data_IF_912014870691
#
_entry.id   IF_912014870691
#
_cell.length_a   1.000
_cell.length_b   1.000
_cell.length_c   1.000
_cell.angle_alpha   90.00
_cell.angle_beta   90.00
_cell.angle_gamma   90.00
#
_symmetry.space_group_name_H-M   'P 1'
#
loop_
_entity.id
_entity.type
_entity.pdbx_description
1 polymer ?
#
# COMPACT_ATOMS: atom_id res chain seq x y z
N UNK A 1 15.48 -10.89 -17.94
CA UNK A 1 13.97 -10.67 -17.79
C UNK A 1 14.06 -11.07 -16.01
N UNK A 2 14.57 -10.01 -15.03
CA UNK A 2 14.37 -10.20 -13.59
C UNK A 2 13.61 -8.97 -13.40
N UNK A 3 12.80 -9.01 -13.71
CA UNK A 3 11.44 -7.28 -12.65
C UNK A 3 11.50 -7.88 -11.38
N UNK A 4 11.76 -6.47 -10.84
CA UNK A 4 11.77 -6.71 -9.86
C UNK A 4 10.70 -6.88 -8.49
N UNK A 5 10.55 -7.22 -7.21
CA UNK A 5 9.44 -7.24 -6.86
C UNK A 5 8.12 -6.25 -6.33
N UNK A 6 7.06 -6.41 -7.06
CA UNK A 6 6.93 -4.85 -7.01
C UNK A 6 6.62 -4.63 -5.62
N UNK A 7 6.64 -3.59 -5.29
CA UNK A 7 6.56 -2.49 -3.92
C UNK A 7 5.00 -3.18 -3.54
N UNK A 8 5.09 -3.54 -2.15
CA UNK A 8 4.18 -4.91 -1.81
C UNK A 8 2.46 -3.91 -1.75
N UNK A 9 2.60 -2.63 -1.77
CA UNK A 9 1.39 -2.46 -2.26
C UNK A 9 1.51 -0.94 -3.61
N UNK A 10 1.73 -1.57 -4.75
CA UNK A 10 2.10 -0.95 -5.68
C UNK A 10 0.65 -1.22 -6.37
N UNK A 11 -0.30 -0.07 -6.77
CA UNK A 11 -1.67 0.05 -7.13
C UNK A 11 -2.64 -0.11 -5.69
N UNK A 12 -2.29 -0.22 -4.51
CA UNK A 12 -3.41 0.14 -3.36
C UNK A 12 -3.67 1.48 -3.37
N UNK A 13 -5.29 1.49 -3.49
CA UNK A 13 -5.96 3.09 -3.46
C UNK A 13 -5.69 3.83 -2.26
N UNK A 14 -4.85 5.41 -2.50
CA UNK A 14 -4.93 5.87 -1.24
C UNK A 14 -6.17 5.83 0.18
N UNK A 15 -7.48 5.55 -0.84
CA UNK A 15 -8.35 5.85 0.05
C UNK A 15 -9.01 4.07 0.52
N UNK A 16 -8.62 3.10 0.24
CA UNK A 16 -9.04 1.94 0.46
C UNK A 16 -8.10 1.58 2.38
N UNK A 17 -9.04 0.38 2.72
CA UNK A 17 -8.37 0.02 3.62
C UNK A 17 -6.68 -0.43 3.58
N UNK A 18 -5.96 0.07 4.70
CA UNK A 18 -3.93 -0.63 4.28
C UNK A 18 -3.88 -1.81 4.54
N UNK A 19 -3.50 -2.70 3.72
CA UNK A 19 -3.41 -3.87 3.75
C UNK A 19 -2.29 -4.23 4.69
N UNK A 20 -1.38 -3.61 5.34
CA UNK A 20 -1.18 -4.19 6.94
C UNK A 20 -2.45 -5.12 7.65
N UNK A 21 -3.21 -3.95 7.83
CA UNK A 21 -4.40 -4.88 9.09
C UNK A 21 -4.71 -3.66 10.06
N UNK A 22 -3.81 -2.54 9.80
CA UNK A 22 -4.40 -1.56 10.82
C UNK A 22 -5.33 -0.60 11.19
N UNK A 23 -6.34 -1.20 10.60
CA UNK A 23 -7.99 -0.41 10.09
C UNK A 23 -7.21 0.72 9.94
N UNK A 24 -6.66 1.43 9.51
CA UNK A 24 -6.27 2.78 8.56
C UNK A 24 -6.79 2.96 7.38
N UNK A 25 -6.99 3.78 6.51
CA UNK A 25 -6.69 4.02 5.29
C UNK A 25 -5.26 4.20 4.84
N UNK A 26 -5.11 3.63 3.41
CA UNK A 26 -3.76 3.50 2.90
C UNK A 26 -2.93 4.98 3.07
N UNK A 27 -3.79 5.92 2.86
CA UNK A 27 -3.14 7.31 2.79
C UNK A 27 -2.74 7.71 4.42
N UNK A 28 -3.39 7.32 5.58
CA UNK A 28 -3.36 7.72 6.67
C UNK A 28 -2.78 6.64 7.08
N UNK A 29 -1.42 5.82 7.04
CA UNK A 29 -0.76 4.71 7.73
C UNK A 29 0.59 4.32 6.19
N UNK A 30 0.77 3.16 6.03
CA UNK A 30 1.81 2.79 4.68
C UNK A 30 1.97 3.48 3.34
N UNK A 31 1.19 4.28 3.32
CA UNK A 31 1.27 5.76 2.04
C UNK A 31 0.88 6.77 2.95
N UNK A 32 1.06 6.86 3.92
CA UNK A 32 1.66 8.37 4.29
C UNK A 32 2.41 9.08 3.53
N UNK A 33 2.62 9.66 2.54
CA UNK A 33 3.08 10.42 1.66
C UNK A 33 3.02 11.73 2.89
#
# INVERSE_FOLDING_TARGET
>A
RLGAPRAPWAGTPRNAACPCGSGKKFKHCHGRI
#
